data_IF_669778791480
#
_entry.id   IF_669778791480
#
_cell.length_a   1.000
_cell.length_b   1.000
_cell.length_c   1.000
_cell.angle_alpha   90.00
_cell.angle_beta   90.00
_cell.angle_gamma   90.00
#
_symmetry.space_group_name_H-M   'P 1'
#
loop_
_entity.id
_entity.type
_entity.pdbx_description
1 polymer ?
#
# COMPACT_ATOMS: atom_id res chain seq x y z
N UNK A 1 -22.89 -7.19 7.67
CA UNK A 1 -22.27 -5.86 7.92
C UNK A 1 -21.67 -5.52 9.08
N UNK A 2 -20.56 -5.79 9.32
CA UNK A 2 -20.28 -5.49 10.77
C UNK A 2 -18.80 -4.53 10.69
N UNK A 3 -19.23 -3.25 12.25
CA UNK A 3 -18.47 -2.17 11.93
C UNK A 3 -17.28 -2.67 13.12
N UNK A 4 -16.10 -1.82 12.66
CA UNK A 4 -14.76 -2.06 13.26
C UNK A 4 -14.56 -0.47 13.68
N UNK A 5 -14.69 -0.67 15.25
CA UNK A 5 -14.44 0.48 15.14
C UNK A 5 -12.35 0.91 15.92
N UNK A 6 -11.75 1.78 15.29
CA UNK A 6 -10.70 2.66 15.80
C UNK A 6 -9.84 3.43 15.32
N UNK A 7 -9.13 3.70 16.78
CA UNK A 7 -8.60 5.09 17.41
C UNK A 7 -7.35 5.73 16.54
N UNK A 8 -7.09 6.75 15.75
CA UNK A 8 -6.31 6.87 14.70
C UNK A 8 -5.63 8.35 15.33
N UNK A 9 -4.29 8.43 15.16
CA UNK A 9 -3.73 9.88 15.42
C UNK A 9 -4.71 11.00 14.90
N UNK A 10 -4.55 11.88 14.81
CA UNK A 10 -5.98 13.33 14.29
C UNK A 10 -5.20 13.79 13.26
N UNK A 11 -3.56 13.51 13.14
CA UNK A 11 -2.82 13.49 11.65
C UNK A 11 -2.61 12.64 10.98
N UNK A 12 -3.28 11.29 10.87
CA UNK A 12 -3.73 10.69 10.35
C UNK A 12 -5.13 10.36 9.83
N UNK A 13 -5.79 10.75 10.58
CA UNK A 13 -6.90 11.51 9.64
C UNK A 13 -6.70 12.47 8.97
N UNK A 14 -6.69 13.55 9.17
CA UNK A 14 -6.20 14.70 8.31
C UNK A 14 -5.69 13.94 6.87
N UNK A 15 -4.17 13.02 6.97
CA UNK A 15 -3.91 12.83 5.95
C UNK A 15 -4.81 11.39 4.94
N UNK A 16 -5.80 10.84 5.73
CA UNK A 16 -6.83 10.16 4.84
C UNK A 16 -7.90 11.04 4.40
N UNK A 17 -8.40 12.12 5.09
CA UNK A 17 -9.04 12.90 4.45
C UNK A 17 -8.73 13.91 2.99
N UNK A 18 -7.63 14.03 2.82
CA UNK A 18 -6.94 14.75 1.76
C UNK A 18 -6.81 13.92 0.73
N UNK A 19 -6.69 12.52 0.59
CA UNK A 19 -6.70 11.71 0.19
C UNK A 19 -7.77 10.93 -0.41
N UNK A 20 -8.82 11.32 0.23
CA UNK A 20 -10.14 10.73 0.01
C UNK A 20 -10.71 12.14 -0.56
N UNK A 21 -10.56 13.66 -0.41
CA UNK A 21 -11.24 14.14 -1.33
C UNK A 21 -10.58 14.09 -2.61
N UNK A 22 -9.22 14.21 -2.39
CA UNK A 22 -8.26 14.35 -3.87
C UNK A 22 -8.88 13.15 -5.03
N UNK A 23 -9.49 12.01 -4.43
CA UNK A 23 -10.09 11.30 -5.24
C UNK A 23 -11.76 11.17 -5.57
N UNK A 24 -12.42 12.43 -4.87
CA UNK A 24 -13.54 12.93 -5.03
C UNK A 24 -14.33 11.35 -4.10
N UNK A 25 -13.88 10.83 -2.98
CA UNK A 25 -14.69 9.51 -2.42
C UNK A 25 -14.46 9.92 -1.02
N UNK A 26 -15.70 8.95 -0.41
CA UNK A 26 -15.52 9.41 1.03
C UNK A 26 -14.52 8.49 2.12
N UNK A 27 -14.36 9.05 3.42
CA UNK A 27 -12.76 8.18 4.02
C UNK A 27 -13.13 6.42 4.28
N UNK A 28 -14.60 6.42 4.47
CA UNK A 28 -15.17 5.10 4.62
C UNK A 28 -14.67 4.18 3.38
N UNK A 29 -14.59 4.95 2.19
CA UNK A 29 -14.83 3.82 1.03
C UNK A 29 -13.09 3.93 1.03
N UNK A 30 -12.01 5.23 0.89
CA UNK A 30 -10.56 4.89 1.10
C UNK A 30 -10.47 3.91 2.05
N UNK A 31 -10.83 3.86 2.82
CA UNK A 31 -10.35 2.85 4.10
C UNK A 31 -10.80 1.57 3.49
N UNK A 32 -12.28 1.37 2.76
CA UNK A 32 -12.64 0.12 2.62
C UNK A 32 -11.58 -0.76 1.06
N UNK A 33 -11.66 0.30 0.48
CA UNK A 33 -10.64 -0.05 -0.78
C UNK A 33 -8.87 -0.42 -0.11
N UNK A 34 -8.69 0.24 0.85
CA UNK A 34 -7.33 -0.22 1.08
C UNK A 34 -7.07 -1.67 2.01
N UNK A 35 -8.41 -1.90 2.71
CA UNK A 35 -8.96 -2.97 3.31
C UNK A 35 -9.03 -4.41 2.43
N UNK A 36 -9.51 -4.21 1.02
CA UNK A 36 -9.91 -4.96 -0.18
C UNK A 36 -8.58 -5.31 -0.33
N UNK A 37 -7.65 -4.21 -0.92
CA UNK A 37 -6.23 -4.24 -1.51
C UNK A 37 -4.99 -5.44 -0.50
N UNK A 38 -5.30 -4.98 1.08
CA UNK A 38 -4.84 -5.71 1.78
C UNK A 38 -4.96 -7.16 1.77
N UNK A 39 -6.33 -7.58 2.03
CA UNK A 39 -6.81 -9.25 1.69
C UNK A 39 -6.60 -9.59 0.45
N UNK A 40 -6.80 -8.69 -0.49
CA UNK A 40 -6.32 -9.51 -1.88
C UNK A 40 -5.03 -9.07 -2.37
N UNK A 41 -3.94 -8.87 -1.55
CA UNK A 41 -2.64 -9.11 -1.75
C UNK A 41 -2.89 -10.89 -1.59
N UNK A 42 -1.93 -11.48 -2.12
CA UNK A 42 -1.37 -13.05 -2.19
C UNK A 42 -0.15 -13.23 -1.00
N UNK A 43 -0.30 -13.96 0.03
CA UNK A 43 0.73 -13.94 0.77
C UNK A 43 1.67 -14.59 0.14
N UNK A 44 2.02 -14.51 -0.89
CA UNK A 44 3.56 -14.86 -1.16
C UNK A 44 4.28 -13.79 -1.58
N UNK A 45 3.78 -12.29 -1.49
CA UNK A 45 4.66 -10.90 -2.06
C UNK A 45 5.66 -10.77 -1.33
N UNK A 46 6.37 -11.76 -0.27
CA UNK A 46 7.76 -11.20 0.89
C UNK A 46 8.93 -11.91 0.06
N UNK A 47 8.84 -13.06 -0.42
CA UNK A 47 10.44 -13.34 -1.16
C UNK A 47 10.77 -12.99 -2.45
N UNK A 48 9.82 -12.89 -3.47
CA UNK A 48 10.03 -12.70 -4.69
C UNK A 48 10.24 -11.21 -5.51
N UNK A 49 9.87 -10.94 -4.73
CA UNK A 49 10.05 -8.96 -5.39
C UNK A 49 11.66 -8.53 -5.08
N UNK A 50 12.06 -9.21 -3.96
CA UNK A 50 13.41 -8.91 -3.46
C UNK A 50 14.47 -9.26 -4.95
N UNK A 51 14.50 -10.62 -5.15
CA UNK A 51 14.87 -11.30 -6.27
C UNK A 51 14.96 -10.15 -7.74
N UNK A 52 13.71 -9.76 -8.24
CA UNK A 52 13.37 -9.23 -8.93
C UNK A 52 14.52 -7.63 -9.29
N UNK A 53 14.73 -7.15 -8.13
CA UNK A 53 15.67 -5.95 -8.04
C UNK A 53 17.08 -6.15 -7.63
N UNK A 54 17.19 -7.80 -6.97
CA UNK A 54 18.58 -8.20 -6.85
C UNK A 54 19.18 -8.31 -8.48
N UNK A 55 18.81 -9.15 -9.25
CA UNK A 55 18.88 -9.62 -10.39
C UNK A 55 19.21 -8.42 -11.51
N UNK A 56 18.70 -7.24 -11.39
CA UNK A 56 18.79 -6.06 -11.96
C UNK A 56 19.86 -5.30 -12.20
N UNK A 57 20.05 -5.09 -10.53
CA UNK A 57 21.17 -4.81 -10.05
C UNK A 57 22.57 -4.95 -10.68
N UNK A 58 22.95 -6.39 -9.96
CA UNK A 58 23.80 -6.93 -10.52
C UNK A 58 24.43 -7.19 -12.30
N UNK A 59 23.39 -7.30 -12.89
CA UNK A 59 23.51 -6.68 -14.34
C UNK A 59 24.14 -5.43 -14.73
N UNK A 60 23.99 -4.31 -14.19
CA UNK A 60 24.47 -3.12 -13.79
C UNK A 60 25.40 -2.85 -13.63
N UNK A 61 26.12 -3.63 -12.53
CA UNK A 61 27.70 -3.51 -12.28
C UNK A 61 28.36 -4.55 -12.86
N UNK A 62 27.98 -5.31 -13.73
CA UNK A 62 28.43 -6.01 -15.07
C UNK A 62 29.65 -5.41 -15.96
N UNK A 63 28.61 -4.49 -16.26
CA UNK A 63 28.43 -3.15 -17.25
C UNK A 63 29.21 -2.03 -16.98
N UNK A 64 30.02 -1.87 -16.09
CA UNK A 64 30.65 -0.84 -15.58
C UNK A 64 32.04 -1.15 -15.42
N UNK A 65 32.78 -2.40 -15.23
CA UNK A 65 33.95 -2.69 -15.39
C UNK A 65 34.37 -3.51 -16.43
#
# INVERSE_FOLDING_TARGET
MNTITIQIPDEHLLKLQQRATRLGISIEELVLIGVEELLNQPETSFPDAMDYVLNKNAELYKRLA
#
